data_IF_239691452127
#
_entry.id   IF_239691452127
#
_cell.length_a   1.000
_cell.length_b   1.000
_cell.length_c   1.000
_cell.angle_alpha   90.00
_cell.angle_beta   90.00
_cell.angle_gamma   90.00
#
_symmetry.space_group_name_H-M   'P 1'
#
loop_
_entity.id
_entity.type
_entity.pdbx_description
1 polymer ?
#
# COMPACT_ATOMS: atom_id res chain seq x y z
N UNK A 1 8.61 9.10 -9.89
CA UNK A 1 9.99 9.56 -10.34
C UNK A 1 10.66 9.71 -8.88
N UNK A 2 12.45 9.50 -9.34
CA UNK A 2 13.06 9.70 -7.95
C UNK A 2 14.16 10.75 -8.53
N UNK A 3 15.14 10.93 -7.72
CA UNK A 3 16.10 12.26 -7.77
C UNK A 3 16.91 11.44 -8.57
N UNK A 4 17.45 12.46 -9.43
CA UNK A 4 18.70 11.87 -10.38
C UNK A 4 19.92 11.07 -9.71
N UNK A 5 20.50 11.69 -8.69
CA UNK A 5 21.45 10.86 -8.23
C UNK A 5 20.95 9.69 -7.62
N UNK A 6 20.35 9.92 -6.91
CA UNK A 6 19.30 8.15 -6.71
C UNK A 6 19.41 6.85 -7.51
N UNK A 7 18.59 7.30 -8.50
CA UNK A 7 18.89 6.36 -10.11
C UNK A 7 20.02 5.96 -10.71
N UNK A 8 20.49 7.02 -10.99
CA UNK A 8 22.09 6.74 -11.22
C UNK A 8 22.90 5.99 -10.38
N UNK A 9 22.57 6.17 -8.73
CA UNK A 9 23.67 5.15 -7.85
C UNK A 9 22.62 4.10 -7.69
N UNK A 10 21.24 3.41 -8.26
CA UNK A 10 21.00 2.42 -7.65
C UNK A 10 21.10 1.77 -9.46
N UNK A 11 21.62 2.23 -10.60
CA UNK A 11 21.74 1.76 -11.57
C UNK A 11 23.07 1.00 -11.54
N UNK A 12 23.61 1.87 -11.14
CA UNK A 12 25.77 1.67 -10.94
C UNK A 12 25.83 0.65 -10.17
N UNK A 13 25.17 0.49 -8.72
CA UNK A 13 25.23 -0.32 -7.75
C UNK A 13 24.45 -1.70 -8.47
N UNK A 14 23.72 -1.93 -9.60
CA UNK A 14 22.78 -3.06 -10.27
C UNK A 14 21.86 -3.49 -9.54
N UNK A 15 21.29 -2.65 -9.25
CA UNK A 15 20.01 -2.61 -8.85
C UNK A 15 18.76 -2.77 -10.02
N UNK A 16 17.41 -3.73 -9.80
CA UNK A 16 16.54 -3.44 -10.64
C UNK A 16 16.29 -2.09 -10.74
N UNK A 17 15.54 -1.16 -11.29
CA UNK A 17 14.95 -0.04 -11.41
C UNK A 17 14.06 -0.17 -12.16
N UNK A 18 12.75 0.01 -12.10
CA UNK A 18 12.04 0.36 -12.46
C UNK A 18 12.13 1.98 -12.89
N UNK A 19 11.71 2.31 -14.14
CA UNK A 19 12.07 3.71 -14.69
C UNK A 19 10.40 4.67 -15.12
N UNK A 20 10.23 6.02 -14.04
CA UNK A 20 8.73 6.38 -14.00
C UNK A 20 8.22 6.91 -15.38
N UNK A 21 9.07 7.39 -16.28
CA UNK A 21 8.56 8.80 -16.99
C UNK A 21 9.98 8.86 -17.94
N UNK A 22 10.03 9.49 -18.98
CA UNK A 22 10.94 9.62 -20.35
C UNK A 22 11.73 10.18 -19.61
N UNK A 23 12.28 11.19 -18.87
CA UNK A 23 13.25 11.88 -18.28
C UNK A 23 14.27 10.95 -17.18
N UNK A 24 13.63 10.25 -16.80
CA UNK A 24 14.66 8.81 -16.60
C UNK A 24 15.17 7.95 -17.08
N UNK A 25 14.32 7.63 -18.35
CA UNK A 25 14.93 7.05 -19.36
C UNK A 25 15.88 7.75 -19.71
N UNK A 26 15.45 8.81 -20.31
CA UNK A 26 16.79 9.87 -21.10
C UNK A 26 18.36 9.88 -20.08
N UNK A 27 17.84 10.28 -18.98
CA UNK A 27 18.82 10.36 -17.78
C UNK A 27 19.80 9.14 -17.90
N UNK A 28 19.42 7.67 -17.49
CA UNK A 28 20.18 6.60 -17.48
C UNK A 28 20.18 6.10 -19.15
N UNK A 29 20.03 6.56 -20.09
CA UNK A 29 20.66 6.12 -21.54
C UNK A 29 21.86 7.29 -21.50
N UNK A 30 21.82 8.47 -20.78
CA UNK A 30 23.02 9.22 -20.71
C UNK A 30 24.46 8.88 -20.52
N UNK A 31 23.99 8.37 -18.83
CA UNK A 31 24.90 8.06 -17.75
C UNK A 31 25.50 7.20 -18.28
N UNK A 32 25.12 6.23 -18.78
CA UNK A 32 25.35 4.34 -19.41
C UNK A 32 25.88 4.62 -20.39
N UNK A 33 25.61 5.60 -21.20
CA UNK A 33 26.25 5.73 -22.53
C UNK A 33 27.83 5.28 -22.89
N UNK A 34 27.88 3.95 -23.62
CA UNK A 34 29.50 4.00 -23.98
C UNK A 34 29.98 2.55 -22.36
N UNK A 35 29.11 2.84 -21.65
CA UNK A 35 29.53 1.95 -20.33
C UNK A 35 29.64 0.21 -20.57
N UNK A 36 30.58 -0.32 -20.36
CA UNK A 36 30.58 -2.06 -20.21
C UNK A 36 29.77 -2.30 -19.91
N UNK A 37 29.49 -2.40 -18.23
CA UNK A 37 27.94 -2.08 -17.63
C UNK A 37 27.22 -1.44 -17.59
N UNK A 38 26.15 -2.30 -18.56
CA UNK A 38 24.58 -1.62 -18.56
C UNK A 38 23.54 -2.35 -17.00
N UNK A 39 22.90 -0.96 -16.82
CA UNK A 39 21.88 -1.06 -15.64
C UNK A 39 21.08 -2.36 -16.45
N UNK A 40 20.01 -3.11 -15.04
CA UNK A 40 18.71 -3.46 -15.10
C UNK A 40 18.10 -2.63 -15.27
N UNK A 41 17.34 -2.17 -16.09
CA UNK A 41 16.26 -1.34 -16.17
C UNK A 41 14.68 -2.02 -16.23
N UNK A 42 13.68 -1.97 -15.83
CA UNK A 42 12.31 -1.73 -16.23
C UNK A 42 12.01 -0.55 -16.71
N UNK A 43 10.40 -0.97 -17.35
CA UNK A 43 9.71 0.37 -17.50
C UNK A 43 8.70 0.18 -16.44
N UNK A 44 8.04 1.37 -15.95
CA UNK A 44 6.63 1.45 -15.51
C UNK A 44 5.71 1.96 -16.30
N UNK A 45 4.47 1.08 -16.36
CA UNK A 45 3.52 1.61 -17.49
C UNK A 45 2.47 1.90 -16.97
N UNK A 46 1.96 2.81 -17.73
CA UNK A 46 0.82 3.98 -17.46
C UNK A 46 -0.04 2.91 -18.79
N UNK A 47 -1.46 2.74 -18.22
CA UNK A 47 -2.77 2.53 -19.18
C UNK A 47 -3.83 2.72 -18.36
N UNK A 48 -4.68 2.70 -19.44
CA UNK A 48 -6.37 3.05 -19.04
C UNK A 48 -6.62 1.49 -18.35
N UNK A 49 -6.86 1.24 -17.31
CA UNK A 49 -7.60 0.22 -16.90
C UNK A 49 -9.23 0.49 -16.33
N UNK A 50 -9.66 1.03 -16.20
CA UNK A 50 -10.99 2.02 -16.35
C UNK A 50 -11.57 1.28 -17.09
N UNK A 51 -10.63 1.06 -18.53
CA UNK A 51 -12.00 0.22 -19.76
C UNK A 51 -12.01 -1.44 -19.03
N UNK A 52 -11.34 -1.52 -18.45
CA UNK A 52 -11.37 -3.50 -18.49
C UNK A 52 -11.97 -3.57 -16.58
N UNK A 53 -11.98 -2.76 -15.73
CA UNK A 53 -12.17 -2.83 -14.83
C UNK A 53 -12.92 -1.36 -14.00
N UNK A 54 -14.13 -1.14 -14.55
CA UNK A 54 -15.14 0.46 -14.28
C UNK A 54 -14.91 0.58 -13.01
N UNK A 55 -15.04 1.82 -12.51
CA UNK A 55 -14.90 1.75 -10.84
C UNK A 55 -14.29 1.12 -9.96
N UNK A 56 -13.49 0.10 -10.43
CA UNK A 56 -12.70 -0.45 -9.29
C UNK A 56 -11.23 0.49 -8.88
N UNK A 57 -10.89 1.40 -9.94
CA UNK A 57 -9.91 2.10 -9.61
C UNK A 57 -9.91 3.35 -8.49
N UNK A 58 -8.65 3.79 -7.68
CA UNK A 58 -9.12 4.00 -6.44
C UNK A 58 -8.69 5.87 -7.46
N UNK A 59 -8.34 6.16 -8.29
CA UNK A 59 -8.87 7.47 -9.07
C UNK A 59 -10.12 7.71 -10.08
N UNK A 60 -10.54 6.89 -9.82
CA UNK A 60 -11.86 6.93 -10.69
C UNK A 60 -12.16 7.71 -11.53
N UNK A 61 -11.49 6.99 -12.46
CA UNK A 61 -11.32 7.68 -13.93
C UNK A 61 -10.42 9.04 -14.66
N UNK A 62 -9.61 9.57 -13.76
CA UNK A 62 -8.62 10.31 -13.69
C UNK A 62 -7.48 9.26 -13.80
N UNK A 63 -6.87 9.41 -15.11
CA UNK A 63 -5.20 8.73 -14.90
C UNK A 63 -4.50 9.21 -14.22
N UNK A 64 -3.77 8.07 -13.61
CA UNK A 64 -3.18 7.61 -12.72
C UNK A 64 -1.46 8.31 -13.00
N UNK A 65 -0.29 9.15 -11.81
CA UNK A 65 0.29 10.05 -12.39
C UNK A 65 1.51 9.07 -12.14
N UNK A 66 1.27 7.76 -12.38
CA UNK A 66 2.78 7.28 -12.48
C UNK A 66 2.94 6.10 -13.70
N UNK A 67 4.26 5.86 -14.00
CA UNK A 67 4.84 5.07 -15.35
C UNK A 67 4.24 5.95 -16.93
N UNK A 68 5.07 5.42 -18.06
CA UNK A 68 5.19 5.82 -19.41
C UNK A 68 3.64 5.49 -19.96
N UNK A 69 3.01 6.11 -20.59
CA UNK A 69 1.48 5.94 -21.41
C UNK A 69 1.91 5.39 -22.38
N UNK A 70 1.16 3.72 -22.61
CA UNK A 70 0.48 3.26 -23.82
C UNK A 70 0.27 4.29 -24.96
N UNK A 71 -0.73 5.01 -24.23
CA UNK A 71 -1.73 5.82 -25.50
C UNK A 71 -1.37 6.48 -26.24
N UNK A 72 -0.27 6.90 -25.52
CA UNK A 72 0.32 8.50 -26.55
C UNK A 72 1.22 8.29 -27.35
N UNK A 73 2.24 7.08 -27.35
CA UNK A 73 2.91 6.34 -28.00
C UNK A 73 4.54 6.69 -26.91
N UNK A 74 4.46 7.72 -25.48
CA UNK A 74 5.52 7.53 -24.98
C UNK A 74 6.55 6.13 -24.32
N UNK A 75 5.96 5.16 -24.27
CA UNK A 75 6.49 3.57 -24.17
C UNK A 75 7.20 3.17 -25.47
N UNK A 76 6.51 3.36 -26.86
CA UNK A 76 7.36 2.93 -27.66
C UNK A 76 8.59 3.89 -28.02
N UNK A 77 8.29 5.73 -27.50
CA UNK A 77 9.53 6.29 -27.55
C UNK A 77 10.57 5.77 -26.55
N UNK A 78 9.96 5.10 -25.16
CA UNK A 78 11.16 4.50 -24.42
C UNK A 78 11.88 3.48 -24.63
N UNK A 79 11.31 2.86 -24.95
CA UNK A 79 12.04 1.38 -25.85
C UNK A 79 13.14 1.63 -26.78
N UNK A 80 12.80 2.68 -27.87
CA UNK A 80 13.71 3.12 -28.69
C UNK A 80 15.12 3.68 -27.73
N UNK A 81 14.60 4.46 -27.44
CA UNK A 81 15.66 5.19 -26.65
C UNK A 81 16.55 4.32 -25.98
N UNK A 82 16.37 3.48 -24.89
CA UNK A 82 17.17 2.19 -24.73
C UNK A 82 17.64 1.45 -25.24
N UNK A 83 16.91 0.88 -26.70
CA UNK A 83 17.44 0.41 -27.91
C UNK A 83 18.72 0.81 -28.55
N UNK A 84 18.57 2.48 -28.59
CA UNK A 84 20.03 3.16 -28.97
C UNK A 84 20.92 3.66 -27.86
N UNK A 85 20.83 3.40 -27.04
CA UNK A 85 21.50 3.26 -25.84
C UNK A 85 22.37 2.30 -25.64
N UNK A 86 22.04 1.06 -25.95
CA UNK A 86 22.09 -0.42 -26.19
C UNK A 86 22.00 -0.71 -25.07
N UNK A 87 20.74 -0.57 -24.59
CA UNK A 87 20.11 -1.05 -22.70
C UNK A 87 19.37 -1.67 -23.25
N UNK A 88 19.14 -3.15 -22.70
CA UNK A 88 18.12 -4.33 -22.69
C UNK A 88 17.47 -4.00 -22.02
N UNK A 89 15.74 -3.77 -22.36
CA UNK A 89 14.67 -3.62 -21.53
C UNK A 89 14.65 -4.94 -20.40
N UNK A 90 14.78 -4.80 -19.25
CA UNK A 90 14.95 -6.30 -18.35
C UNK A 90 13.43 -6.54 -17.76
N UNK A 91 12.39 -5.58 -17.67
CA UNK A 91 11.43 -6.06 -16.81
C UNK A 91 9.89 -4.84 -17.49
N UNK A 92 8.93 -5.22 -17.29
CA UNK A 92 7.71 -4.45 -17.26
C UNK A 92 7.07 -4.17 -15.10
N UNK A 93 6.38 -3.06 -15.30
CA UNK A 93 5.76 -2.67 -13.82
C UNK A 93 4.93 -2.13 -14.01
N UNK A 94 4.04 -2.91 -13.74
CA UNK A 94 2.39 -2.37 -13.56
C UNK A 94 1.39 -2.28 -12.24
N UNK A 95 1.76 -1.28 -11.78
CA UNK A 95 1.22 -1.67 -10.35
C UNK A 95 0.10 -0.56 -10.70
N UNK A 96 -1.56 -0.81 -10.42
CA UNK A 96 -2.32 -0.50 -10.29
C UNK A 96 -3.45 0.43 -8.74
N UNK A 97 -3.54 1.30 -8.32
CA UNK A 97 -3.86 1.58 -7.46
C UNK A 97 -5.87 1.40 -7.31
N UNK A 98 -6.41 0.08 -6.52
CA UNK A 98 -7.51 -0.15 -6.50
C UNK A 98 -7.99 0.25 -5.02
N UNK A 99 -9.21 0.35 -5.72
CA UNK A 99 -10.54 0.45 -4.02
C UNK A 99 -10.98 -1.13 -3.63
N UNK A 100 -11.17 -2.25 -4.77
CA UNK A 100 -11.83 -3.74 -4.23
C UNK A 100 -10.63 -4.38 -4.15
N UNK A 101 -9.21 -4.36 -4.35
CA UNK A 101 -8.34 -5.31 -4.85
C UNK A 101 -9.27 -6.64 -5.36
N UNK A 102 -9.81 -6.56 -6.58
CA UNK A 102 -10.83 -7.69 -6.98
C UNK A 102 -9.60 -8.42 -7.42
N UNK A 103 -9.80 -10.04 -8.02
CA UNK A 103 -9.14 -10.92 -8.99
C UNK A 103 -9.11 -10.33 -10.09
N UNK A 104 -10.44 -9.55 -10.41
CA UNK A 104 -10.68 -9.10 -12.00
C UNK A 104 -9.57 -7.56 -12.41
N UNK A 105 -9.25 -7.21 -11.54
CA UNK A 105 -8.36 -5.82 -11.79
C UNK A 105 -6.66 -7.12 -11.46
N UNK A 106 -6.18 -7.61 -10.70
CA UNK A 106 -5.06 -8.04 -10.84
C UNK A 106 -5.14 -9.35 -12.65
N UNK A 107 -6.21 -9.92 -12.83
CA UNK A 107 -6.12 -10.55 -14.00
C UNK A 107 -5.83 -9.55 -14.84
N UNK A 108 -6.43 -8.27 -15.35
CA UNK A 108 -6.36 -7.08 -16.00
C UNK A 108 -4.53 -6.55 -15.74
N UNK A 109 -4.78 -6.53 -14.83
CA UNK A 109 -3.00 -6.18 -15.04
C UNK A 109 -1.94 -7.38 -15.78
N UNK A 110 -2.09 -8.53 -15.00
CA UNK A 110 -1.73 -9.26 -15.83
C UNK A 110 -1.36 -9.90 -17.35
N UNK A 111 -2.71 -9.14 -17.60
CA UNK A 111 -3.44 -9.55 -19.12
C UNK A 111 -2.45 -8.08 -20.03
N UNK A 112 -2.77 -7.22 -19.00
CA UNK A 112 -1.93 -5.79 -19.82
C UNK A 112 -0.56 -6.29 -20.35
N UNK A 113 0.09 -6.93 -19.67
CA UNK A 113 1.37 -7.31 -19.30
C UNK A 113 1.72 -8.45 -20.32
N UNK A 114 1.16 -9.16 -20.55
CA UNK A 114 0.92 -10.43 -21.77
C UNK A 114 0.60 -9.39 -22.78
N UNK A 115 -0.52 -7.87 -22.94
CA UNK A 115 -0.48 -7.42 -24.21
C UNK A 115 0.64 -6.58 -24.86
N UNK A 116 1.24 -6.34 -23.71
CA UNK A 116 2.12 -5.43 -23.87
C UNK A 116 3.50 -6.10 -24.55
N UNK A 117 3.60 -7.40 -23.53
CA UNK A 117 4.67 -8.40 -24.58
C UNK A 117 4.45 -8.69 -26.11
N UNK A 118 3.73 -8.88 -25.83
CA UNK A 118 3.07 -9.40 -27.26
C UNK A 118 3.11 -8.35 -28.72
N UNK A 119 2.82 -7.00 -27.90
CA UNK A 119 2.79 -5.69 -28.88
C UNK A 119 4.24 -5.33 -28.80
N UNK A 120 5.31 -5.52 -28.42
CA UNK A 120 6.41 -4.58 -28.34
C UNK A 120 7.69 -6.19 -28.76
N UNK A 121 7.08 -7.46 -29.05
CA UNK A 121 7.95 -7.96 -28.73
C UNK A 121 8.90 -8.43 -27.58
N UNK A 122 8.15 -8.44 -26.12
CA UNK A 122 9.33 -8.55 -24.83
C UNK A 122 8.82 -10.07 -24.29
N UNK A 123 9.18 -10.96 -25.07
CA UNK A 123 9.58 -11.99 -24.79
C UNK A 123 10.39 -12.91 -23.52
N UNK A 124 11.31 -11.92 -24.25
CA UNK A 124 12.44 -12.61 -23.11
C UNK A 124 12.84 -11.68 -21.94
N UNK A 125 11.99 -10.83 -20.90
CA UNK A 125 12.08 -10.18 -20.33
C UNK A 125 12.62 -10.53 -18.81
N UNK A 126 13.64 -10.75 -18.39
CA UNK A 126 13.77 -10.83 -16.69
C UNK A 126 12.84 -11.22 -15.89
N UNK A 127 11.75 -10.46 -15.35
CA UNK A 127 11.05 -10.78 -14.90
C UNK A 127 9.43 -9.30 -15.14
N UNK A 128 8.43 -9.82 -14.36
CA UNK A 128 7.29 -8.51 -14.46
C UNK A 128 6.88 -8.64 -13.18
N UNK A 129 6.68 -7.47 -12.97
CA UNK A 129 6.63 -6.39 -11.83
C UNK A 129 4.71 -6.41 -11.69
N UNK A 130 3.72 -6.84 -10.53
CA UNK A 130 2.81 -6.71 -10.79
C UNK A 130 2.57 -5.62 -9.42
N UNK A 131 3.46 -5.44 -9.06
CA UNK A 131 3.34 -4.40 -8.06
C UNK A 131 2.36 -4.98 -6.39
N UNK A 132 2.16 -4.18 -5.65
CA UNK A 132 1.13 -4.94 -4.32
C UNK A 132 -0.56 -4.33 -4.19
N UNK A 133 -0.82 -3.97 -2.86
CA UNK A 133 -2.15 -4.21 -3.25
C UNK A 133 -2.61 -5.33 -2.19
N UNK A 134 -2.94 -6.12 -2.36
CA UNK A 134 -3.11 -7.76 -2.51
C UNK A 134 -3.88 -7.10 -0.92
N UNK A 135 -4.68 -7.89 -0.85
CA UNK A 135 -5.51 -8.59 0.46
C UNK A 135 -4.65 -9.97 0.88
N UNK A 136 -4.94 -10.02 2.12
CA UNK A 136 -4.26 -11.47 2.89
C UNK A 136 -4.87 -11.52 3.99
N UNK A 137 -4.67 -12.94 4.45
CA UNK A 137 -4.91 -13.84 5.82
C UNK A 137 -6.14 -13.30 6.12
N UNK A 138 -6.58 -14.07 7.27
CA UNK A 138 -8.23 -14.69 7.69
C UNK A 138 -9.13 -13.85 8.66
N UNK A 139 -8.58 -12.45 8.13
CA UNK A 139 -9.24 -10.98 8.83
C UNK A 139 -9.88 -10.24 7.66
N UNK A 140 -9.84 -10.21 6.62
CA UNK A 140 -10.75 -10.22 5.45
C UNK A 140 -11.42 -11.31 5.01
N UNK A 141 -12.72 -11.70 5.86
CA UNK A 141 -13.72 -12.55 5.27
C UNK A 141 -14.35 -12.18 3.83
N UNK A 142 -14.55 -12.99 2.89
CA UNK A 142 -14.95 -12.64 1.38
C UNK A 142 -14.19 -11.85 0.64
N UNK A 143 -12.80 -11.52 0.89
CA UNK A 143 -11.78 -11.29 0.22
C UNK A 143 -10.84 -12.11 -0.48
N UNK A 144 -10.37 -11.82 -1.37
CA UNK A 144 -9.50 -12.93 -2.09
C UNK A 144 -8.41 -13.30 -1.29
N UNK A 145 -7.84 -14.46 -1.77
CA UNK A 145 -7.01 -15.31 -0.96
C UNK A 145 -5.56 -15.11 -1.78
N UNK A 146 -4.14 -15.36 -0.71
CA UNK A 146 -3.11 -15.53 -1.35
C UNK A 146 -3.07 -16.22 -2.64
N UNK A 147 -4.03 -17.33 -2.37
CA UNK A 147 -3.42 -18.52 -3.51
C UNK A 147 -4.80 -18.30 -4.79
N UNK A 148 -5.46 -17.54 -4.65
CA UNK A 148 -6.24 -17.13 -5.69
C UNK A 148 -5.78 -15.97 -6.38
N UNK A 149 -5.09 -14.86 -5.75
CA UNK A 149 -3.90 -14.10 -6.69
C UNK A 149 -3.06 -14.60 -7.19
N UNK A 150 -2.37 -15.86 -6.66
CA UNK A 150 -1.45 -16.26 -7.19
C UNK A 150 -2.04 -17.21 -8.28
N UNK A 151 -2.50 -17.57 -8.60
CA UNK A 151 -3.50 -18.66 -9.36
C UNK A 151 -4.24 -17.34 -10.62
N UNK A 152 -4.68 -16.93 -10.38
CA UNK A 152 -5.17 -15.89 -11.26
C UNK A 152 -4.04 -14.92 -12.44
N UNK A 153 -3.12 -14.57 -11.35
CA UNK A 153 -1.66 -13.83 -11.95
C UNK A 153 -0.59 -15.01 -12.73
N UNK A 154 -1.00 -15.78 -12.47
CA UNK A 154 0.32 -16.93 -12.98
C UNK A 154 -0.46 -17.87 -14.35
N UNK A 155 -1.84 -18.23 -13.88
CA UNK A 155 -2.30 -18.50 -15.32
C UNK A 155 -2.23 -17.47 -16.45
N UNK A 156 -2.49 -16.16 -16.03
CA UNK A 156 -2.76 -14.71 -17.21
C UNK A 156 -1.54 -15.02 -17.52
N UNK A 157 -0.01 -14.67 -16.71
CA UNK A 157 1.22 -14.46 -17.41
C UNK A 157 1.91 -15.75 -18.19
N UNK A 158 1.37 -16.75 -18.01
CA UNK A 158 1.96 -18.08 -18.45
C UNK A 158 1.67 -18.20 -19.52
N UNK A 159 0.27 -17.12 -20.28
CA UNK A 159 0.01 -17.69 -21.53
C UNK A 159 0.82 -16.99 -22.51
N UNK A 160 1.84 -16.10 -22.07
CA UNK A 160 3.38 -15.73 -23.00
C UNK A 160 4.67 -15.55 -22.20
N UNK A 161 4.51 -15.63 -20.87
CA UNK A 161 6.21 -15.54 -20.29
C UNK A 161 6.22 -17.29 -20.00
N UNK A 162 7.24 -17.40 -20.09
CA UNK A 162 7.98 -18.47 -19.59
C UNK A 162 8.22 -18.44 -17.89
N UNK A 163 8.04 -19.31 -17.09
CA UNK A 163 8.34 -18.77 -15.53
C UNK A 163 9.34 -19.30 -15.33
N UNK A 164 10.23 -20.44 -16.38
CA UNK A 164 11.70 -20.37 -16.33
C UNK A 164 12.66 -19.49 -16.51
N UNK A 165 11.80 -18.32 -16.91
CA UNK A 165 12.62 -16.87 -17.92
C UNK A 165 12.60 -15.67 -17.10
N UNK A 166 11.32 -15.93 -17.37
CA UNK A 166 10.54 -14.76 -16.21
C UNK A 166 10.12 -14.98 -14.98
N UNK A 167 10.62 -13.93 -14.10
CA UNK A 167 10.36 -13.79 -12.52
C UNK A 167 8.97 -13.06 -12.99
N UNK A 168 8.19 -13.62 -11.72
CA UNK A 168 7.32 -12.73 -11.41
C UNK A 168 7.50 -11.81 -10.07
N UNK A 169 7.30 -10.44 -9.97
CA UNK A 169 7.69 -9.43 -8.51
C UNK A 169 6.30 -9.21 -8.09
N UNK A 170 6.36 -9.06 -6.98
CA UNK A 170 5.22 -8.92 -5.96
C UNK A 170 5.75 -7.68 -5.11
N UNK A 171 5.51 -6.57 -4.83
CA UNK A 171 5.33 -5.78 -3.61
C UNK A 171 4.02 -5.43 -2.63
N UNK A 172 4.00 -6.46 -1.93
CA UNK A 172 3.16 -6.80 -1.26
C UNK A 172 3.34 -5.92 0.34
N UNK A 173 2.52 -5.10 0.91
CA UNK A 173 2.68 -3.88 1.62
C UNK A 173 1.72 -4.69 2.86
N UNK A 174 0.67 -3.93 2.78
CA UNK A 174 -0.27 -4.11 3.79
C UNK A 174 -0.61 -5.50 3.83
N UNK A 175 -0.52 -6.44 2.92
CA UNK A 175 -1.19 -7.98 2.90
C UNK A 175 -0.15 -8.70 4.01
N UNK A 176 1.17 -8.10 4.10
CA UNK A 176 1.86 -9.15 4.79
C UNK A 176 2.12 -8.17 6.00
N UNK A 177 2.04 -7.07 6.43
CA UNK A 177 2.38 -6.34 7.56
C UNK A 177 1.28 -5.41 8.20
N UNK A 178 0.12 -5.53 7.76
CA UNK A 178 -1.24 -5.17 8.64
C UNK A 178 -1.26 -6.13 9.74
N UNK A 179 -1.10 -7.40 9.69
CA UNK A 179 -1.57 -8.67 10.79
C UNK A 179 -0.53 -8.29 11.94
N UNK A 180 0.43 -7.94 11.85
CA UNK A 180 1.58 -7.87 12.51
C UNK A 180 1.26 -6.87 13.65
N UNK A 181 0.58 -6.26 13.74
CA UNK A 181 -0.19 -4.92 14.78
C UNK A 181 -1.84 -5.04 15.50
N UNK A 182 -1.68 -5.02 16.55
CA UNK A 182 -2.75 -4.60 17.27
C UNK A 182 -2.78 -2.90 17.52
N UNK A 183 -4.25 -2.20 17.95
CA UNK A 183 -4.02 -0.99 18.61
C UNK A 183 -5.19 -0.57 19.90
N UNK A 184 -4.60 -0.93 20.84
CA UNK A 184 -5.27 -1.01 21.94
C UNK A 184 -5.82 0.43 22.72
N UNK A 185 -7.22 0.88 22.93
CA UNK A 185 -7.64 2.09 23.44
C UNK A 185 -8.78 2.22 23.85
N UNK A 186 -8.89 2.59 25.04
CA UNK A 186 -9.37 2.60 25.72
C UNK A 186 -10.67 3.75 26.68
N UNK A 187 -11.98 3.31 26.70
CA UNK A 187 -12.87 4.49 26.75
C UNK A 187 -12.96 5.45 27.74
N UNK A 188 -12.53 6.62 27.44
CA UNK A 188 -12.70 7.90 28.46
C UNK A 188 -13.86 8.21 28.79
N UNK A 189 -15.12 8.94 27.87
CA UNK A 189 -16.43 9.01 27.91
C UNK A 189 -17.16 8.83 27.24
N UNK A 190 -18.49 8.95 27.47
CA UNK A 190 -19.79 8.59 26.75
C UNK A 190 -20.52 9.85 26.99
N UNK A 191 -21.10 10.14 25.86
CA UNK A 191 -22.43 11.02 26.22
C UNK A 191 -23.17 10.90 25.37
N UNK A 192 -24.36 11.75 25.54
CA UNK A 192 -25.50 11.89 24.30
C UNK A 192 -24.90 13.38 23.54
N UNK A 193 -25.15 13.53 22.10
CA UNK A 193 -25.69 15.05 21.44
C UNK A 193 -26.39 14.29 20.02
N UNK A 194 -27.79 15.01 20.76
CA UNK A 194 -28.91 15.20 19.58
C UNK A 194 -29.46 13.69 19.18
N UNK A 195 -28.95 13.16 20.38
CA UNK A 195 -29.74 12.05 19.90
C UNK A 195 -28.60 10.43 19.09
N UNK A 196 -27.53 10.94 19.42
CA UNK A 196 -26.44 10.60 19.14
C UNK A 196 -25.24 10.16 20.23
N UNK A 197 -25.34 8.68 20.36
CA UNK A 197 -24.40 8.19 20.98
C UNK A 197 -22.79 8.23 20.89
N UNK A 198 -22.23 9.36 21.51
CA UNK A 198 -20.40 9.33 21.62
C UNK A 198 -19.59 8.60 22.32
N UNK A 199 -19.13 8.07 22.10
CA UNK A 199 -18.24 7.69 22.59
C UNK A 199 -16.61 8.25 22.66
N UNK A 200 -15.88 8.59 23.47
CA UNK A 200 -14.11 9.19 23.27
C UNK A 200 -13.47 8.21 23.94
N UNK A 201 -12.42 7.78 23.15
CA UNK A 201 -11.36 6.98 23.53
C UNK A 201 -10.14 7.44 23.46
N UNK A 202 -8.88 7.48 24.46
CA UNK A 202 -7.65 7.46 24.57
C UNK A 202 -6.37 7.25 24.07
N UNK A 203 -7.30 6.84 22.15
CA UNK A 203 -6.36 7.10 21.34
C UNK A 203 -6.90 7.55 20.15
N UNK A 204 -6.40 7.48 19.00
CA UNK A 204 -6.50 8.33 17.80
C UNK A 204 -6.36 7.77 16.42
N UNK A 205 -7.56 8.21 15.90
CA UNK A 205 -7.34 7.36 14.23
C UNK A 205 -6.03 7.52 13.39
N UNK A 206 -5.17 8.79 13.88
CA UNK A 206 -4.03 8.91 12.78
C UNK A 206 -3.31 7.84 13.56
N UNK A 207 -3.25 6.42 14.50
CA UNK A 207 -2.57 5.96 14.57
C UNK A 207 -2.37 4.45 14.03
N UNK A 208 -3.85 4.97 13.34
CA UNK A 208 -4.33 3.44 12.62
C UNK A 208 -4.88 3.28 11.41
N UNK A 209 -4.79 4.95 11.06
CA UNK A 209 -5.25 5.33 9.38
C UNK A 209 -5.24 6.90 9.35
N UNK A 210 -3.94 7.22 9.31
CA UNK A 210 -3.18 8.76 8.94
C UNK A 210 -3.81 9.67 7.86
N UNK A 211 -4.34 8.45 6.90
CA UNK A 211 -4.95 9.21 5.92
C UNK A 211 -6.47 9.53 6.38
N UNK A 212 -6.97 9.25 7.28
CA UNK A 212 -8.13 9.73 7.99
C UNK A 212 -9.72 9.18 7.11
N UNK A 213 -9.45 8.27 6.06
CA UNK A 213 -10.40 7.71 5.44
C UNK A 213 -11.34 6.77 5.87
N UNK A 214 -12.56 7.02 6.16
CA UNK A 214 -13.55 6.06 6.83
C UNK A 214 -13.55 4.63 5.94
N UNK A 215 -13.23 4.07 7.08
CA UNK A 215 -13.34 2.27 6.65
C UNK A 215 -13.26 0.98 7.68
N UNK A 216 -14.39 0.68 7.58
CA UNK A 216 -14.39 -0.46 8.42
C UNK A 216 -13.66 -1.07 8.90
N UNK A 217 -13.14 -1.01 10.04
CA UNK A 217 -12.09 -1.71 10.64
C UNK A 217 -12.32 -2.81 11.65
N UNK A 218 -11.35 -3.93 11.30
CA UNK A 218 -11.59 -5.03 12.43
C UNK A 218 -11.34 -4.83 13.97
N UNK A 219 -11.82 -5.47 14.60
CA UNK A 219 -11.85 -5.16 16.09
C UNK A 219 -12.62 -6.21 17.11
N UNK A 220 -11.95 -6.04 18.17
CA UNK A 220 -12.38 -6.92 19.58
C UNK A 220 -13.02 -5.93 20.46
N UNK A 221 -13.96 -5.85 21.31
CA UNK A 221 -14.47 -5.15 22.23
C UNK A 221 -14.22 -6.21 23.25
N UNK A 222 -13.36 -5.35 24.75
CA UNK A 222 -12.91 -5.69 26.03
C UNK A 222 -13.96 -5.32 26.98
N UNK A 223 -14.66 -5.97 27.83
CA UNK A 223 -15.61 -5.60 28.17
C UNK A 223 -16.70 -4.62 27.73
N UNK A 224 -17.69 -5.41 26.76
CA UNK A 224 -18.57 -5.08 26.13
C UNK A 224 -19.75 -4.78 26.25
N UNK A 225 -21.01 -3.57 26.54
CA UNK A 225 -21.86 -4.10 26.82
C UNK A 225 -23.05 -4.58 26.33
N UNK A 226 -24.63 -4.16 26.40
CA UNK A 226 -25.45 -5.04 26.16
C UNK A 226 -25.43 -4.71 24.59
N UNK A 227 -25.96 -5.96 24.00
CA UNK A 227 -26.08 -5.62 22.20
C UNK A 227 -27.29 -4.76 22.18
N UNK A 228 -27.06 -3.96 20.51
CA UNK A 228 -28.14 -2.96 20.48
C UNK A 228 -27.71 -2.60 19.44
N UNK A 229 -29.33 -2.06 18.52
CA UNK A 229 -29.12 -1.49 17.31
C UNK A 229 -28.67 0.22 17.04
N UNK A 230 -28.32 0.50 18.44
CA UNK A 230 -28.07 1.90 18.79
C UNK A 230 -26.64 2.58 17.74
N UNK A 231 -26.53 3.25 16.84
CA UNK A 231 -25.40 3.60 16.36
C UNK A 231 -24.79 4.47 17.41
N UNK A 232 -23.54 4.21 17.70
CA UNK A 232 -22.38 4.85 17.85
C UNK A 232 -21.24 5.43 17.39
N UNK A 233 -21.03 6.77 17.85
CA UNK A 233 -19.85 7.78 17.53
C UNK A 233 -18.08 7.51 17.96
N UNK A 234 -17.48 6.39 17.68
CA UNK A 234 -16.12 6.13 18.46
C UNK A 234 -15.59 7.31 18.23
N UNK A 235 -15.26 8.42 18.80
CA UNK A 235 -14.05 9.35 18.70
C UNK A 235 -12.89 9.47 19.22
N UNK A 236 -11.95 9.79 18.92
CA UNK A 236 -10.86 9.78 18.85
C UNK A 236 -10.46 10.69 20.31
N UNK A 237 -8.80 11.11 20.77
CA UNK A 237 -8.82 12.17 21.83
C UNK A 237 -8.20 13.34 21.42
N UNK A 238 -8.19 13.78 19.77
CA UNK A 238 -7.76 14.68 19.17
C UNK A 238 -8.63 15.79 18.90
N UNK A 239 -7.96 17.10 19.07
CA UNK A 239 -9.15 18.06 18.20
C UNK A 239 -10.16 17.94 16.71
N UNK A 240 -9.53 17.03 16.09
CA UNK A 240 -10.34 17.31 14.45
C UNK A 240 -11.08 15.89 14.82
N UNK A 241 -12.36 17.19 14.18
CA UNK A 241 -13.86 16.29 14.30
C UNK A 241 -13.67 14.67 13.08
N UNK A 242 -12.62 14.42 12.18
CA UNK A 242 -12.42 13.41 11.64
C UNK A 242 -11.13 12.74 12.48
N UNK A 243 -11.36 12.84 13.27
CA UNK A 243 -10.79 11.56 14.40
C UNK A 243 -11.58 10.68 14.82
N UNK A 244 -12.25 9.71 14.08
CA UNK A 244 -13.49 8.66 14.10
C UNK A 244 -12.79 7.52 13.84
N UNK A 245 -13.28 6.25 14.74
CA UNK A 245 -13.01 5.06 14.21
C UNK A 245 -14.03 4.50 13.56
N UNK A 246 -13.77 3.81 12.76
CA UNK A 246 -15.23 2.95 12.32
C UNK A 246 -14.79 1.05 12.67
N UNK A 247 -15.70 1.08 14.01
CA UNK A 247 -14.95 -0.68 13.96
C UNK A 247 -16.17 -1.27 13.37
N UNK A 248 -15.95 -2.54 12.79
CA UNK A 248 -16.48 -3.16 11.67
C UNK A 248 -17.64 -4.34 12.32
N UNK A 249 -18.81 -3.70 11.70
CA UNK A 249 -19.76 -4.38 12.45
C UNK A 249 -20.30 -4.91 13.93
N UNK A 250 -19.79 -3.41 14.64
CA UNK A 250 -20.23 -3.62 15.77
C UNK A 250 -21.63 -3.41 16.38
N UNK A 251 -21.91 -4.55 17.29
CA UNK A 251 -23.48 -4.64 17.79
C UNK A 251 -23.39 -4.32 19.45
N UNK A 252 -22.01 -4.30 20.13
CA UNK A 252 -22.53 -3.74 21.39
C UNK A 252 -22.22 -2.46 21.65
N UNK A 253 -23.27 -2.33 23.16
CA UNK A 253 -22.32 -0.74 23.61
C UNK A 253 -21.04 -0.82 24.54
N UNK A 254 -20.51 -0.05 24.01
CA UNK A 254 -19.31 0.58 25.07
C UNK A 254 -19.70 1.02 25.99
N UNK A 255 -19.19 0.32 27.33
CA UNK A 255 -18.96 1.54 28.33
C UNK A 255 -18.17 1.77 29.02
N UNK A 256 -17.89 2.64 30.09
CA UNK A 256 -17.07 3.66 30.67
C UNK A 256 -15.62 2.96 31.11
N UNK A 257 -15.25 1.47 31.16
CA UNK A 257 -14.60 0.15 31.34
C UNK A 257 -14.12 -0.83 29.97
N UNK A 258 -15.22 -0.06 29.01
CA UNK A 258 -14.50 -1.25 27.63
C UNK A 258 -13.43 -0.32 27.10
N UNK A 259 -12.68 -1.45 26.30
CA UNK A 259 -11.26 -1.46 25.34
C UNK A 259 -11.83 -1.77 24.05
N UNK A 260 -11.15 -0.82 23.11
CA UNK A 260 -11.31 -1.07 21.10
C UNK A 260 -10.10 -2.21 20.70
N UNK A 261 -10.05 -3.16 20.36
CA UNK A 261 -8.59 -3.45 19.88
C UNK A 261 -8.86 -3.63 18.55
N UNK A 262 -8.09 -2.64 17.85
CA UNK A 262 -8.27 -3.02 16.58
C UNK A 262 -7.35 -3.39 15.40
N UNK A 263 -7.83 -4.37 15.04
CA UNK A 263 -6.98 -5.66 14.60
C UNK A 263 -6.26 -5.03 13.14
N UNK A 264 -5.25 -5.61 12.53
CA UNK A 264 -4.43 -5.15 11.17
C UNK A 264 -3.90 -3.40 11.22
N UNK A 265 -3.63 -3.26 12.04
CA UNK A 265 -2.89 -1.98 11.97
C UNK A 265 -1.55 -1.61 12.05
N UNK A 266 -0.84 -2.92 11.29
CA UNK A 266 0.55 -2.68 11.10
C UNK A 266 1.02 -1.86 9.78
N UNK A 267 0.00 -2.03 9.04
CA UNK A 267 0.58 -1.45 7.64
C UNK A 267 0.66 0.31 7.73
N UNK A 268 2.22 1.03 7.60
CA UNK A 268 2.29 2.21 7.82
C UNK A 268 2.46 2.88 8.90
N UNK A 269 2.00 1.72 10.10
CA UNK A 269 2.14 3.19 11.65
C UNK A 269 3.22 3.33 11.30
N UNK A 270 4.84 2.94 11.16
CA UNK A 270 6.02 3.34 11.78
C UNK A 270 6.31 4.25 10.98
N UNK A 271 5.71 4.77 10.38
CA UNK A 271 6.36 6.01 8.54
C UNK A 271 5.53 6.74 8.51
N UNK A 272 3.92 6.77 8.75
CA UNK A 272 3.33 8.13 8.47
C UNK A 272 2.20 7.95 10.01
N UNK A 273 2.93 7.52 11.10
CA UNK A 273 2.23 8.03 13.10
C UNK A 273 2.51 9.27 12.80
N UNK A 274 1.44 10.51 12.91
CA UNK A 274 1.50 11.59 13.48
C UNK A 274 1.54 11.65 15.39
N UNK A 275 2.41 12.58 15.37
CA UNK A 275 2.33 12.80 16.96
C UNK A 275 1.28 14.27 16.75
N UNK A 276 0.20 14.02 16.43
CA UNK A 276 -0.55 15.47 16.58
C UNK A 276 -1.00 15.53 17.94
N UNK A 277 -1.14 16.39 18.90
CA UNK A 277 -1.32 16.50 20.26
C UNK A 277 -0.69 15.35 21.34
N UNK A 278 -1.38 14.55 20.36
CA UNK A 278 -0.69 13.24 21.66
C UNK A 278 0.70 12.66 20.86
N UNK A 279 2.04 12.28 21.59
CA UNK A 279 2.87 11.31 21.18
C UNK A 279 2.60 10.00 20.64
N UNK A 280 3.22 9.28 19.65
CA UNK A 280 2.94 8.29 19.11
C UNK A 280 2.56 7.14 20.40
N UNK A 281 1.80 6.09 20.51
CA UNK A 281 1.52 5.47 21.77
C UNK A 281 2.76 4.53 21.60
N UNK A 282 2.92 3.57 22.88
CA UNK A 282 3.72 2.74 23.11
C UNK A 282 3.49 1.22 22.52
N UNK A 283 4.84 0.73 22.04
CA UNK A 283 5.07 -0.31 20.81
C UNK A 283 5.35 -1.21 21.87
N UNK A 284 4.50 -2.47 22.18
CA UNK A 284 4.66 -3.45 22.86
C UNK A 284 4.99 -4.95 22.20
N UNK A 285 5.95 -5.97 22.57
CA UNK A 285 6.14 -6.90 21.62
C UNK A 285 5.34 -7.75 22.24
N UNK A 286 4.29 -8.49 21.83
CA UNK A 286 3.56 -9.68 22.22
C UNK A 286 4.28 -10.90 22.34
N UNK A 287 4.99 -12.36 23.28
CA UNK A 287 5.40 -13.38 22.62
C UNK A 287 4.67 -14.03 23.89
N UNK A 288 3.47 -14.92 23.53
CA UNK A 288 2.35 -15.66 24.04
C UNK A 288 1.93 -14.90 25.15
N UNK A 289 1.42 -14.89 26.93
CA UNK A 289 1.21 -14.08 27.48
C UNK A 289 1.98 -12.78 28.03
N UNK A 290 3.39 -12.83 27.23
CA UNK A 290 4.31 -11.95 28.16
C UNK A 290 4.41 -10.56 27.01
N UNK A 291 4.29 -9.23 27.38
CA UNK A 291 4.35 -8.40 26.49
C UNK A 291 5.45 -7.81 26.92
N UNK A 292 6.45 -7.13 25.86
CA UNK A 292 8.24 -6.13 26.20
C UNK A 292 7.95 -5.11 25.59
N UNK A 293 8.19 -3.98 26.43
CA UNK A 293 8.09 -2.58 25.72
C UNK A 293 9.00 -2.36 24.51
N UNK A 294 9.07 -1.91 23.27
CA UNK A 294 9.86 -1.83 22.73
C UNK A 294 9.92 -0.13 22.30
N UNK A 295 9.11 0.30 22.30
CA UNK A 295 8.86 1.76 22.38
C UNK A 295 8.39 2.50 23.37
N UNK A 296 8.40 3.61 24.30
CA UNK A 296 8.03 4.06 24.63
C UNK A 296 7.54 5.40 24.33
N UNK A 297 5.69 5.48 24.57
CA UNK A 297 5.43 7.34 24.15
C UNK A 297 6.34 8.16 24.89
N UNK A 298 6.71 9.14 24.59
CA UNK A 298 7.53 10.27 25.15
C UNK A 298 7.20 11.39 24.15
N UNK A 299 7.26 12.65 24.99
CA UNK A 299 6.83 14.04 23.81
C UNK A 299 7.99 14.76 23.87
N UNK A 300 9.44 13.99 24.01
CA UNK A 300 10.68 14.30 23.77
C UNK A 300 10.69 13.89 22.03
N UNK A 301 10.09 12.94 21.43
CA UNK A 301 9.84 12.91 20.54
C UNK A 301 9.57 13.90 19.34
N UNK A 302 8.99 14.96 20.25
CA UNK A 302 8.16 16.22 19.08
C UNK A 302 9.21 17.33 18.63
N UNK A 303 9.92 17.34 20.00
CA UNK A 303 10.82 18.14 20.02
C UNK A 303 12.52 18.02 19.96
N UNK A 304 13.35 18.85 18.93
CA UNK A 304 14.26 18.57 18.62
C UNK A 304 15.54 18.73 19.96
N UNK A 305 16.35 17.74 20.43
CA UNK A 305 17.16 17.87 21.42
C UNK A 305 18.18 18.90 21.21
N UNK A 306 18.37 20.11 22.01
CA UNK A 306 19.46 21.29 22.13
C UNK A 306 20.76 20.95 21.40
N UNK A 307 21.11 19.22 21.48
CA UNK A 307 22.35 18.96 20.77
C UNK A 307 22.28 18.99 19.17
N UNK A 308 21.07 19.01 18.79
CA UNK A 308 20.92 18.66 17.18
C UNK A 308 20.44 20.42 16.44
N UNK A 309 20.48 21.28 17.49
CA UNK A 309 20.69 22.88 17.05
C UNK A 309 22.01 23.32 16.87
#
# INVERSE_FOLDING_TARGET
PQKRDTVISACAAGSIVNLDNLEEVALVCSAFRGSERKPVVGLRVNYDIERDCPGETTCAGIPGRFGICLENGDFEKALSMLRESGIELAGLHLHQSSRTRSLAIYRSIAGRAVQTGREFGLSELKYVDIGGGFFGGSFFPGKPTYSEYAETVCVTLRAFYSPEKTALILEPGAAILATSMDYLTSVLNIREVRGHRIVTVDGSVVHINPFMNPHPTPFTMINPGAESDTEQIIGGSTCMELDRFYPRDMKNLAQHDSQFLFHCCGAYMSTHNSSFINAAPNIYLKRGEEYTLLRKKSIDSLFPKESEI
#
